data_IF_988704732832
#
_entry.id   IF_988704732832
#
_cell.length_a   1.000
_cell.length_b   1.000
_cell.length_c   1.000
_cell.angle_alpha   90.00
_cell.angle_beta   90.00
_cell.angle_gamma   90.00
#
_symmetry.space_group_name_H-M   'P 1'
#
loop_
_entity.id
_entity.type
_entity.pdbx_description
1 polymer ?
#
# COMPACT_ATOMS: atom_id res chain seq x y z
N UNK A 1 19.64 0.05 -5.59
CA UNK A 1 19.34 -0.26 -4.18
C UNK A 1 17.85 -0.33 -4.42
N UNK A 2 17.38 1.48 -4.23
CA UNK A 2 16.08 1.23 -4.08
C UNK A 2 14.46 -0.05 -4.49
N UNK A 3 15.10 -0.19 -6.04
CA UNK A 3 13.94 -1.15 -6.14
C UNK A 3 14.68 -2.61 -5.91
N UNK A 4 15.43 -3.13 -5.28
CA UNK A 4 15.41 -4.55 -4.65
C UNK A 4 14.78 -4.24 -2.88
N UNK A 5 14.32 -3.51 -2.36
CA UNK A 5 14.02 -2.83 -0.78
C UNK A 5 12.00 -2.94 -1.22
N UNK A 6 12.04 -2.14 -2.48
CA UNK A 6 10.63 -2.56 -2.98
C UNK A 6 10.52 -3.82 -3.20
N UNK A 7 11.02 -4.57 -3.91
CA UNK A 7 10.85 -5.70 -4.57
C UNK A 7 10.61 -6.86 -3.32
N UNK A 8 11.51 -6.56 -2.36
CA UNK A 8 11.42 -7.25 -0.52
C UNK A 8 10.51 -7.06 0.16
N UNK A 9 9.30 -5.68 -0.09
CA UNK A 9 9.11 -5.71 0.59
C UNK A 9 7.03 -6.08 -0.46
N UNK A 10 7.31 -5.78 -1.66
CA UNK A 10 6.18 -6.84 -2.53
C UNK A 10 5.89 -7.89 -2.20
N UNK A 11 7.25 -8.52 -1.95
CA UNK A 11 7.31 -10.09 -1.63
C UNK A 11 7.39 -10.88 -0.11
N UNK A 12 7.08 -9.60 0.83
CA UNK A 12 7.07 -10.14 2.57
C UNK A 12 5.65 -10.49 2.72
N UNK A 13 5.40 -12.02 2.98
CA UNK A 13 3.92 -12.35 3.53
C UNK A 13 3.18 -11.49 4.65
N UNK A 14 4.18 -10.48 5.31
CA UNK A 14 3.71 -9.47 6.35
C UNK A 14 3.56 -8.21 5.99
N UNK A 15 3.39 -7.95 3.97
CA UNK A 15 3.34 -6.57 4.05
C UNK A 15 1.89 -5.70 4.27
N UNK A 16 0.95 -6.70 4.82
CA UNK A 16 -0.39 -5.95 5.33
C UNK A 16 -0.19 -5.72 7.14
N UNK A 17 0.72 -6.14 7.86
CA UNK A 17 1.18 -5.75 9.14
C UNK A 17 2.11 -4.68 9.25
N UNK A 18 3.25 -4.73 8.37
CA UNK A 18 4.18 -3.49 7.32
C UNK A 18 3.12 -2.27 7.89
N UNK A 19 2.10 -2.21 6.64
CA UNK A 19 1.30 -1.08 6.32
C UNK A 19 0.34 -0.43 7.61
N UNK A 20 0.07 -1.24 8.08
CA UNK A 20 -1.14 -0.98 9.58
C UNK A 20 -0.15 -0.99 10.61
N UNK A 21 1.45 -1.04 10.39
CA UNK A 21 2.37 -0.73 12.03
C UNK A 21 2.48 0.49 11.76
N UNK A 22 2.71 0.53 13.52
CA UNK A 22 2.45 2.42 14.00
C UNK A 22 3.80 3.12 13.64
N UNK A 23 5.17 2.30 13.07
CA UNK A 23 6.08 2.82 12.42
C UNK A 23 6.52 2.15 10.71
N UNK A 24 5.73 1.34 10.59
CA UNK A 24 5.51 0.63 9.40
C UNK A 24 5.07 0.97 8.05
N UNK A 25 4.24 1.69 8.47
CA UNK A 25 3.52 2.47 7.76
C UNK A 25 4.28 3.35 6.78
N UNK A 26 5.33 4.12 7.87
CA UNK A 26 6.24 5.27 7.22
C UNK A 26 7.44 4.95 5.93
N UNK A 27 7.90 4.36 6.61
CA UNK A 27 8.52 2.94 5.21
C UNK A 27 7.79 2.82 4.27
N UNK A 28 6.22 2.47 3.93
CA UNK A 28 5.02 2.05 2.94
C UNK A 28 5.32 3.08 2.04
N UNK A 29 4.66 4.41 3.10
CA UNK A 29 4.54 6.02 2.46
C UNK A 29 5.81 6.27 2.03
N UNK A 30 7.20 6.14 2.17
CA UNK A 30 8.55 6.50 1.63
C UNK A 30 8.69 5.70 0.60
N UNK A 31 8.10 4.45 0.67
CA UNK A 31 8.19 3.84 -0.66
C UNK A 31 7.83 3.97 -1.91
N UNK A 32 6.29 4.50 -1.69
CA UNK A 32 5.56 5.10 -2.53
C UNK A 32 5.51 6.16 -3.17
N UNK A 33 6.16 7.21 -2.44
CA UNK A 33 6.38 8.28 -2.61
C UNK A 33 7.64 8.40 -3.99
N UNK A 34 8.91 7.71 -3.70
CA UNK A 34 9.74 7.44 -4.44
C UNK A 34 9.92 6.70 -6.04
N UNK A 35 8.83 5.38 -5.30
CA UNK A 35 8.88 4.57 -6.54
C UNK A 35 8.10 5.16 -7.54
N UNK A 36 8.64 4.92 -9.02
CA UNK A 36 8.23 5.11 -10.04
C UNK A 36 7.79 4.31 -11.07
N UNK A 37 7.08 4.70 -12.16
CA UNK A 37 7.33 3.56 -13.48
C UNK A 37 6.12 2.01 -13.03
N UNK A 38 6.97 1.20 -13.99
CA UNK A 38 6.37 -0.12 -14.01
C UNK A 38 6.34 -0.95 -12.58
N UNK A 39 7.39 -1.00 -11.43
CA UNK A 39 7.46 -1.08 -10.35
C UNK A 39 6.86 -0.37 -9.27
N UNK A 40 6.39 0.59 -9.58
CA UNK A 40 4.81 1.54 -8.89
C UNK A 40 3.66 1.18 -8.82
N UNK A 41 3.50 0.59 -10.33
CA UNK A 41 2.05 0.02 -10.23
C UNK A 41 1.97 -1.40 -9.77
N UNK A 42 3.07 -2.10 -9.75
CA UNK A 42 3.45 -3.56 -9.36
C UNK A 42 3.31 -3.33 -7.78
N UNK A 43 3.82 -2.57 -7.13
CA UNK A 43 3.55 -2.23 -5.87
C UNK A 43 2.32 -1.80 -5.11
N UNK A 44 1.36 -0.60 -6.07
CA UNK A 44 0.24 -0.69 -5.46
C UNK A 44 -0.78 -1.79 -5.90
N UNK A 45 -0.40 -2.47 -6.92
CA UNK A 45 -1.27 -3.48 -7.44
C UNK A 45 -1.10 -5.07 -6.53
N UNK A 46 0.37 -5.18 -5.37
CA UNK A 46 0.58 -5.70 -4.20
C UNK A 46 -0.02 -5.24 -2.97
N UNK A 47 -0.70 -4.31 -2.70
CA UNK A 47 -1.47 -3.39 -2.06
C UNK A 47 -2.83 -3.67 -2.10
N UNK A 48 -3.88 -3.68 -3.02
CA UNK A 48 -4.89 -3.57 -4.02
C UNK A 48 -5.23 -4.77 -2.78
N UNK A 49 -5.43 -6.11 -2.79
CA UNK A 49 -5.87 -7.19 -1.82
C UNK A 49 -6.49 -6.63 -0.88
N UNK A 50 -5.58 -5.69 0.08
CA UNK A 50 -5.59 -5.32 1.71
C UNK A 50 -6.67 -3.99 1.46
N UNK A 51 -6.76 -3.62 1.05
CA UNK A 51 -7.53 -2.12 0.80
C UNK A 51 -8.56 -2.23 1.41
N UNK A 52 -9.52 -3.09 1.58
CA UNK A 52 -10.67 -2.91 2.10
C UNK A 52 -10.24 -3.37 3.87
N UNK A 53 -9.57 -3.59 3.63
CA UNK A 53 -9.14 -3.80 5.97
C UNK A 53 -8.62 -2.60 6.05
N UNK A 54 -7.55 -2.27 4.99
CA UNK A 54 -6.51 -0.97 5.36
C UNK A 54 -7.97 0.06 5.62
N UNK A 55 -9.09 0.43 4.70
CA UNK A 55 -9.75 1.57 5.07
C UNK A 55 -10.48 1.99 6.05
N UNK A 56 -10.64 1.12 7.16
CA UNK A 56 -10.95 0.78 8.55
C UNK A 56 -9.64 1.30 9.80
N UNK A 57 -8.57 1.35 9.33
CA UNK A 57 -7.92 1.25 9.92
C UNK A 57 -6.78 2.73 10.36
N UNK A 58 -6.25 3.24 11.07
CA UNK A 58 -5.92 4.81 11.31
C UNK A 58 -4.46 4.80 10.34
N UNK A 59 -3.31 3.94 10.01
CA UNK A 59 -2.28 3.97 9.38
C UNK A 59 -2.59 3.29 7.97
N UNK A 60 -3.43 2.46 8.03
CA UNK A 60 -3.82 1.70 6.49
C UNK A 60 -4.43 2.91 5.71
N UNK A 61 -5.47 3.81 6.06
CA UNK A 61 -5.95 4.81 5.23
C UNK A 61 -4.85 5.94 4.86
N UNK A 62 -3.95 5.99 5.54
CA UNK A 62 -2.18 6.59 5.43
C UNK A 62 -2.06 6.31 4.07
N UNK A 63 -1.37 4.69 4.37
CA UNK A 63 -0.75 4.31 3.19
C UNK A 63 -1.66 4.65 1.82
N UNK A 64 -2.98 3.91 2.08
CA UNK A 64 -3.76 4.15 0.45
C UNK A 64 -3.96 5.46 0.57
N UNK A 65 -4.14 6.80 1.21
CA UNK A 65 -3.97 8.14 0.44
C UNK A 65 -2.77 8.51 -0.57
N UNK A 66 -1.80 7.43 -0.25
CA UNK A 66 -0.49 8.29 -1.63
C UNK A 66 -0.75 6.55 -2.60
N UNK A 67 -1.73 5.89 -2.77
CA UNK A 67 -2.42 5.60 -4.14
C UNK A 67 -3.44 5.75 -4.82
N UNK A 68 -3.73 5.57 -6.21
CA UNK A 68 -4.68 5.63 -6.66
C UNK A 68 -6.39 4.95 -5.62
N UNK A 69 -6.16 3.93 -5.04
CA UNK A 69 -7.16 3.14 -4.41
C UNK A 69 -7.97 3.60 -3.43
N UNK A 70 -7.45 5.13 -2.57
CA UNK A 70 -8.42 5.73 -1.81
C UNK A 70 -9.68 5.67 -2.18
N UNK A 71 -10.29 5.89 -3.39
CA UNK A 71 -11.72 6.22 -4.03
C UNK A 71 -12.29 5.34 -4.45
N UNK A 72 -11.81 4.25 -4.99
CA UNK A 72 -12.12 2.77 -5.98
C UNK A 72 -13.07 1.90 -5.17
N UNK A 73 -12.74 1.93 -3.53
CA UNK A 73 -13.82 0.56 -3.09
C UNK A 73 -15.15 1.17 -2.61
N UNK A 74 -15.25 2.62 -2.73
CA UNK A 74 -16.57 3.56 -1.72
C UNK A 74 -17.83 3.22 -3.47
N UNK A 75 -17.23 2.55 -4.74
CA UNK A 75 -18.17 2.47 -5.77
C UNK A 75 -18.58 0.70 -5.79
N UNK A 76 -18.19 -0.25 -5.28
CA UNK A 76 -18.40 -1.40 -5.29
C UNK A 76 -19.80 -2.03 -4.32
N UNK A 77 -19.39 -0.96 -2.40
CA UNK A 77 -20.73 -2.02 -2.12
C UNK A 77 -22.15 -0.91 -2.02
N UNK A 78 -22.63 -0.59 -3.26
CA UNK A 78 -23.83 -0.21 -3.65
C UNK A 78 -24.51 -1.03 -4.74
N UNK A 79 -24.81 -1.87 -4.81
CA UNK A 79 -25.60 -2.46 -5.62
C UNK A 79 -26.14 -3.65 -4.62
#
# INVERSE_FOLDING_TARGET
MRDKIIKELINDPKLQHIMVDQYGNFVIQTALEHCKGPLHTTFVEAIRPHAAAMQSHMYGKRVLSKTYLKNKQHRVGVL
#
